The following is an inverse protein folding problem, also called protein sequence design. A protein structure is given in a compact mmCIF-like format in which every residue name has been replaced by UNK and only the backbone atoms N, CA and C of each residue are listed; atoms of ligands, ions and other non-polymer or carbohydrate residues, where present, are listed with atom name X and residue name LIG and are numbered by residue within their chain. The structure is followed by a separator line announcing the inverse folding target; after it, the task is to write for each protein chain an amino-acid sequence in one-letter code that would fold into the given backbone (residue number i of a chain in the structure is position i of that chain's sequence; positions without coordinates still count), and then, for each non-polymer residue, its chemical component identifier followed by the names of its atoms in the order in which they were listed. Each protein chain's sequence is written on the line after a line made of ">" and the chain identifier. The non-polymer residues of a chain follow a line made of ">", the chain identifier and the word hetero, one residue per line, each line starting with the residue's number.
data_IF_097730503527
#
_entry.id   IF_097730503527
#
_cell.length_a   1.000
_cell.length_b   1.000
_cell.length_c   1.000
_cell.angle_alpha   90.00
_cell.angle_beta   90.00
_cell.angle_gamma   90.00
#
_symmetry.space_group_name_H-M   'P 1'
#
loop_
_entity.id
_entity.type
_entity.pdbx_description
1 polymer ?
#
# COMPACT_ATOMS: atom_id res chain seq x y z
N UNK A 1 9.94 -15.47 8.56
CA UNK A 1 8.99 -16.55 8.75
C UNK A 1 7.60 -16.41 8.61
N UNK A 2 6.97 -17.70 8.02
CA UNK A 2 5.43 -17.33 8.30
C UNK A 2 4.51 -17.33 9.42
N UNK A 3 3.64 -16.51 9.65
CA UNK A 3 3.07 -16.52 11.02
C UNK A 3 1.57 -17.27 10.90
N UNK A 4 1.21 -18.04 11.45
CA UNK A 4 -0.81 -18.46 10.86
C UNK A 4 -1.46 -18.19 11.97
N UNK A 5 -2.19 -17.36 11.63
CA UNK A 5 -3.53 -17.23 12.93
C UNK A 5 -5.42 -17.99 12.19
N UNK A 6 -5.84 -18.64 13.74
CA UNK A 6 -6.75 -19.32 13.36
C UNK A 6 -7.97 -18.29 13.24
N UNK A 7 -8.91 -18.33 12.58
CA UNK A 7 -10.37 -17.14 12.73
C UNK A 7 -11.26 -17.98 12.83
N UNK A 8 -12.56 -17.63 12.72
CA UNK A 8 -13.91 -18.24 12.58
C UNK A 8 -13.99 -18.05 10.88
N UNK A 9 -14.97 -18.92 11.10
CA UNK A 9 -15.57 -19.27 9.70
C UNK A 9 -16.27 -17.98 9.20
N UNK A 10 -16.73 -17.20 9.70
CA UNK A 10 -17.56 -16.03 9.69
C UNK A 10 -16.58 -14.74 9.10
N UNK A 11 -15.40 -14.66 10.10
CA UNK A 11 -14.37 -14.11 9.69
C UNK A 11 -13.86 -13.80 8.18
N UNK A 12 -13.30 -15.67 8.06
CA UNK A 12 -13.32 -16.06 6.81
C UNK A 12 -13.73 -15.65 5.38
N UNK A 13 -14.92 -15.98 5.78
CA UNK A 13 -15.84 -15.55 4.67
C UNK A 13 -15.49 -13.88 4.50
N UNK A 14 -16.07 -12.96 5.34
CA UNK A 14 -15.55 -11.75 5.64
C UNK A 14 -14.21 -11.07 4.65
N UNK A 15 -13.43 -11.75 5.14
CA UNK A 15 -12.02 -11.98 4.08
C UNK A 15 -11.99 -11.93 2.93
N UNK A 16 -12.59 -13.10 2.83
CA UNK A 16 -12.65 -13.50 1.29
C UNK A 16 -13.02 -12.49 0.12
N UNK A 17 -14.31 -11.64 1.17
CA UNK A 17 -15.04 -10.99 0.03
C UNK A 17 -14.20 -9.22 -0.14
N UNK A 18 -13.42 -9.16 1.28
CA UNK A 18 -12.57 -8.00 1.34
C UNK A 18 -11.52 -8.29 0.17
N UNK A 19 -10.91 -9.41 -0.21
CA UNK A 19 -10.02 -9.71 -1.32
C UNK A 19 -10.47 -9.69 -1.97
N UNK A 20 -11.23 -9.78 -2.56
CA UNK A 20 -12.07 -9.57 -3.73
C UNK A 20 -12.25 -8.29 -4.00
N UNK A 21 -12.77 -7.23 -2.98
CA UNK A 21 -13.24 -5.91 -3.64
C UNK A 21 -11.97 -5.15 -3.27
N UNK A 22 -10.71 -5.37 -2.84
CA UNK A 22 -9.90 -4.27 -2.67
C UNK A 22 -8.67 -5.47 -4.08
N UNK A 23 -9.30 -6.73 -4.59
CA UNK A 23 -8.35 -6.78 -5.70
C UNK A 23 -7.35 -7.01 -5.02
N UNK A 24 -6.92 -8.14 -3.91
CA UNK A 24 -5.50 -7.67 -3.68
C UNK A 24 -4.86 -9.74 -3.55
N UNK A 25 -3.94 -9.87 -3.70
CA UNK A 25 -3.47 -11.15 -4.55
C UNK A 25 -3.12 -12.60 -3.07
N UNK A 26 -3.53 -11.75 -2.09
CA UNK A 26 -3.69 -12.75 -0.76
C UNK A 26 -4.06 -12.19 0.52
N UNK A 27 -4.20 -13.39 1.35
CA UNK A 27 -5.11 -12.77 2.59
C UNK A 27 -3.93 -12.00 3.49
N UNK A 28 -2.47 -12.11 3.44
CA UNK A 28 -1.50 -11.43 3.74
C UNK A 28 -1.68 -10.06 3.86
N UNK A 29 -1.96 -9.68 2.23
CA UNK A 29 -1.79 -8.44 1.91
C UNK A 29 -3.58 -7.31 2.37
N UNK A 30 -4.30 -8.44 2.20
CA UNK A 30 -5.39 -7.73 2.65
C UNK A 30 -5.09 -7.02 4.46
N UNK A 31 -5.17 -8.46 5.31
CA UNK A 31 -4.50 -8.10 6.67
C UNK A 31 -3.62 -6.57 6.84
N UNK A 32 -2.44 -6.84 6.27
CA UNK A 32 -1.44 -5.52 5.96
C UNK A 32 -1.85 -4.09 6.06
N UNK A 33 -3.05 -4.00 4.51
CA UNK A 33 -3.10 -3.12 3.74
C UNK A 33 -4.48 -2.53 5.34
N UNK A 34 -5.37 -2.93 5.69
CA UNK A 34 -5.98 -3.00 7.00
C UNK A 34 -5.36 -2.52 8.32
N UNK A 35 -4.35 -3.36 8.97
CA UNK A 35 -3.27 -2.57 9.80
C UNK A 35 -3.28 -1.38 9.66
N UNK A 36 -1.60 -1.20 8.42
CA UNK A 36 -1.62 -0.05 8.07
C UNK A 36 -2.22 1.19 8.22
N UNK A 37 -3.87 0.98 7.57
CA UNK A 37 -4.72 1.98 7.60
C UNK A 37 -5.58 2.25 9.16
N UNK A 38 -5.54 1.31 9.79
CA UNK A 38 -5.62 1.51 10.97
C UNK A 38 -4.64 1.77 12.44
N UNK A 39 -3.58 1.70 11.65
CA UNK A 39 -2.38 2.94 12.56
C UNK A 39 -1.83 3.88 11.66
N UNK A 40 -2.82 4.11 11.19
CA UNK A 40 -2.45 5.33 9.89
C UNK A 40 -1.16 5.96 9.51
N UNK A 41 -0.42 4.81 9.12
CA UNK A 41 0.49 4.53 8.08
C UNK A 41 -0.15 4.22 6.63
N UNK A 42 0.62 5.39 5.93
CA UNK A 42 0.46 5.68 4.72
C UNK A 42 0.84 4.41 3.92
N UNK A 43 0.23 3.54 3.17
CA UNK A 43 0.57 2.73 2.31
C UNK A 43 1.71 3.20 1.17
N UNK A 44 1.52 4.05 0.66
CA UNK A 44 3.30 5.16 -0.13
C UNK A 44 4.12 5.50 0.70
N UNK A 45 5.33 5.28 0.14
CA UNK A 45 6.60 5.97 1.19
C UNK A 45 6.42 7.44 1.02
N UNK A 46 5.97 8.07 0.47
CA UNK A 46 5.44 9.56 -0.01
C UNK A 46 5.39 10.40 1.00
N UNK A 47 5.01 9.79 1.84
CA UNK A 47 4.84 11.07 3.16
C UNK A 47 4.02 12.26 3.06
N UNK A 48 4.92 12.94 3.29
CA UNK A 48 3.87 14.49 3.12
C UNK A 48 4.11 15.22 2.20
N UNK A 49 4.95 14.67 0.58
CA UNK A 49 4.94 14.63 -0.63
C UNK A 49 4.02 14.33 -1.24
N UNK A 50 3.21 12.83 -0.63
CA UNK A 50 1.99 12.70 -1.16
C UNK A 50 1.37 13.33 -1.67
N UNK A 51 1.14 13.59 -3.81
CA UNK A 51 0.41 14.49 -4.38
C UNK A 51 1.03 15.55 -4.56
N UNK A 52 2.33 16.02 -4.26
CA UNK A 52 2.99 17.03 -4.75
C UNK A 52 4.36 16.70 -5.60
N UNK A 53 4.94 15.77 -5.64
CA UNK A 53 5.61 14.81 -6.77
C UNK A 53 5.22 14.83 -8.06
N UNK A 54 6.15 14.79 -9.05
CA UNK A 54 5.74 14.51 -10.75
C UNK A 54 6.57 13.67 -10.72
N UNK A 55 6.39 12.56 -12.29
CA UNK A 55 6.98 12.07 -12.46
C UNK A 55 8.65 12.94 -12.90
N UNK A 56 9.85 12.08 -13.28
CA UNK A 56 10.93 12.84 -13.09
C UNK A 56 11.04 13.11 -14.60
N UNK A 57 11.20 14.79 -15.64
CA UNK A 57 11.10 14.72 -16.90
C UNK A 57 12.64 15.22 -17.30
N UNK A 58 12.84 15.64 -18.71
CA UNK A 58 13.85 16.01 -19.15
C UNK A 58 14.19 17.27 -18.60
N UNK A 59 13.16 18.19 -18.30
CA UNK A 59 13.99 19.31 -17.74
C UNK A 59 14.47 19.31 -16.41
N UNK A 60 13.89 18.10 -15.69
CA UNK A 60 14.32 18.09 -14.19
C UNK A 60 15.97 17.52 -14.34
N UNK A 61 16.97 17.73 -15.66
CA UNK A 61 17.99 17.18 -15.65
C UNK A 61 18.82 18.39 -15.34
N UNK A 62 19.53 18.00 -14.61
CA UNK A 62 20.75 19.18 -13.65
C UNK A 62 22.03 19.58 -14.80
N UNK A 63 22.02 19.29 -15.72
CA UNK A 63 22.98 19.08 -17.23
C UNK A 63 22.77 20.34 -17.97
N UNK A 64 21.58 21.12 -17.82
CA UNK A 64 21.66 22.30 -18.43
C UNK A 64 21.57 24.09 -17.68
N UNK A 65 22.25 23.42 -16.79
CA UNK A 65 22.73 24.57 -15.90
C UNK A 65 23.49 25.36 -16.55
N UNK A 66 22.94 27.09 -16.61
CA UNK A 66 24.48 27.60 -17.74
C UNK A 66 24.90 28.09 -16.10
N UNK A 67 27.20 27.74 -16.38
CA UNK A 67 27.82 28.64 -15.62
C UNK A 67 27.61 29.96 -14.93
#
# INVERSE_FOLDING_TARGET
>A
MAKTIQVRDETYRALVKLKERMRAESFDEVVAKLAFKELGIPEDLFGADRGKIKPFSSEDRMEDRPW
#
